data_IF_130351906681
#
_entry.id   IF_130351906681
#
_cell.length_a   1.000
_cell.length_b   1.000
_cell.length_c   1.000
_cell.angle_alpha   90.00
_cell.angle_beta   90.00
_cell.angle_gamma   90.00
#
_symmetry.space_group_name_H-M   'P 1'
#
loop_
_entity.id
_entity.type
_entity.pdbx_description
1 polymer ?
#
# COMPACT_ATOMS: atom_id res chain seq x y z
N UNK A 1 -17.11 -61.71 -0.88
CA UNK A 1 -17.53 -60.76 -1.97
C UNK A 1 -16.49 -60.00 -1.66
N UNK A 2 -15.66 -58.90 -2.37
CA UNK A 2 -14.64 -58.71 -2.23
C UNK A 2 -15.23 -56.77 -2.60
N UNK A 3 -14.43 -56.24 -1.17
CA UNK A 3 -14.93 -54.50 -1.09
C UNK A 3 -14.63 -53.99 -2.30
N UNK A 4 -15.74 -53.19 -2.72
CA UNK A 4 -15.92 -51.88 -3.88
C UNK A 4 -14.97 -51.01 -3.68
N UNK A 5 -14.00 -50.93 -4.52
CA UNK A 5 -12.94 -49.36 -4.19
C UNK A 5 -13.77 -48.64 -5.39
N UNK A 6 -14.21 -47.57 -4.97
CA UNK A 6 -14.53 -46.40 -6.28
C UNK A 6 -13.28 -45.54 -6.68
N UNK A 7 -13.69 -45.40 -7.66
CA UNK A 7 -12.43 -44.77 -8.54
C UNK A 7 -11.91 -43.54 -8.39
N UNK A 8 -10.74 -42.85 -8.28
CA UNK A 8 -10.50 -41.77 -7.88
C UNK A 8 -10.26 -40.66 -9.11
N UNK A 9 -11.73 -40.59 -10.14
CA UNK A 9 -11.49 -39.84 -11.41
C UNK A 9 -13.15 -39.04 -11.49
N UNK A 10 -14.07 -38.89 -10.97
CA UNK A 10 -15.42 -38.61 -10.79
C UNK A 10 -15.15 -36.97 -10.81
N UNK A 11 -14.49 -36.47 -11.97
CA UNK A 11 -14.29 -35.13 -12.33
C UNK A 11 -16.02 -34.45 -11.80
N UNK A 12 -16.34 -33.57 -10.79
CA UNK A 12 -18.05 -32.73 -10.98
C UNK A 12 -18.31 -32.61 -11.99
N UNK A 13 -18.70 -33.10 -12.93
CA UNK A 13 -19.24 -32.57 -13.68
C UNK A 13 -20.77 -31.90 -13.41
N UNK A 14 -20.59 -30.55 -13.72
CA UNK A 14 -21.80 -29.59 -13.19
C UNK A 14 -22.79 -30.12 -14.12
N UNK A 15 -24.20 -29.74 -13.73
CA UNK A 15 -25.71 -30.22 -14.07
C UNK A 15 -25.71 -29.43 -15.83
N UNK A 16 -25.58 -30.41 -16.57
CA UNK A 16 -25.53 -29.66 -17.85
C UNK A 16 -26.82 -28.57 -17.73
N UNK A 17 -27.11 -27.62 -18.28
CA UNK A 17 -28.05 -26.83 -18.94
C UNK A 17 -29.13 -26.32 -19.78
N UNK A 18 -30.54 -26.68 -19.59
CA UNK A 18 -31.32 -27.53 -20.49
C UNK A 18 -30.72 -27.28 -22.01
N UNK A 19 -30.39 -25.85 -22.41
CA UNK A 19 -29.65 -25.48 -23.80
C UNK A 19 -28.50 -26.65 -24.21
N UNK A 20 -27.57 -26.57 -22.99
CA UNK A 20 -26.40 -27.77 -23.85
C UNK A 20 -26.90 -29.16 -23.55
N UNK A 21 -28.12 -29.81 -23.05
CA UNK A 21 -28.67 -30.99 -22.99
C UNK A 21 -29.29 -30.83 -24.65
N UNK A 22 -30.09 -30.05 -24.74
CA UNK A 22 -30.71 -29.81 -26.42
C UNK A 22 -29.94 -29.57 -27.63
N UNK A 23 -28.95 -29.33 -27.44
CA UNK A 23 -28.23 -28.56 -28.53
C UNK A 23 -26.82 -29.77 -28.80
N UNK A 24 -25.95 -30.00 -27.89
CA UNK A 24 -25.08 -30.63 -27.63
C UNK A 24 -24.21 -30.02 -28.15
N UNK A 25 -22.54 -28.89 -26.91
CA UNK A 25 -22.01 -28.45 -27.30
C UNK A 25 -21.02 -28.94 -27.97
N UNK A 26 -20.61 -28.12 -29.11
CA UNK A 26 -19.49 -28.86 -30.09
C UNK A 26 -18.32 -29.37 -29.75
N UNK A 27 -18.32 -30.74 -30.18
CA UNK A 27 -17.22 -31.68 -29.49
C UNK A 27 -15.85 -31.49 -29.98
N UNK A 28 -15.61 -30.12 -30.70
CA UNK A 28 -14.32 -29.49 -31.40
C UNK A 28 -14.32 -28.45 -31.15
N UNK A 29 -12.90 -27.44 -30.41
CA UNK A 29 -13.03 -26.03 -30.74
C UNK A 29 -13.21 -25.15 -32.17
N UNK A 30 -14.20 -24.32 -31.67
CA UNK A 30 -14.48 -22.76 -32.98
C UNK A 30 -13.46 -22.82 -33.37
N UNK A 31 -13.28 -22.18 -34.59
CA UNK A 31 -12.48 -21.13 -35.74
C UNK A 31 -12.36 -20.29 -34.68
N UNK A 32 -13.17 -19.90 -33.70
CA UNK A 32 -12.95 -18.50 -32.74
C UNK A 32 -11.98 -18.83 -31.74
N UNK A 33 -11.99 -19.64 -30.94
CA UNK A 33 -11.64 -20.30 -30.15
C UNK A 33 -9.80 -20.55 -30.39
N UNK A 34 -9.93 -21.34 -31.57
CA UNK A 34 -8.48 -21.65 -31.97
C UNK A 34 -7.67 -20.36 -32.27
N UNK A 35 -8.51 -19.52 -33.40
CA UNK A 35 -7.90 -18.11 -33.32
C UNK A 35 -7.48 -17.16 -32.00
N UNK A 36 -8.18 -17.29 -31.01
CA UNK A 36 -8.22 -16.34 -29.92
C UNK A 36 -7.07 -17.18 -29.17
N UNK A 37 -7.06 -18.83 -28.82
CA UNK A 37 -6.02 -20.01 -28.65
C UNK A 37 -4.29 -19.69 -29.10
N UNK A 38 -4.36 -19.75 -30.17
CA UNK A 38 -3.13 -18.90 -31.05
C UNK A 38 -2.62 -17.71 -31.44
N UNK A 39 -3.93 -16.78 -30.57
CA UNK A 39 -3.31 -15.18 -30.79
C UNK A 39 -3.23 -14.98 -31.82
N UNK A 40 -3.96 -15.27 -33.13
CA UNK A 40 -4.24 -14.96 -34.51
C UNK A 40 -4.17 -13.80 -35.09
N UNK A 41 -3.41 -13.15 -35.87
CA UNK A 41 -3.85 -11.73 -35.69
C UNK A 41 -3.40 -10.33 -34.86
N UNK A 42 -3.05 -10.93 -33.50
CA UNK A 42 -2.00 -10.25 -32.58
C UNK A 42 -0.94 -8.97 -33.70
N UNK A 43 -1.14 -8.05 -33.32
CA UNK A 43 -0.02 -7.25 -33.94
C UNK A 43 0.27 -6.50 -32.86
N UNK A 44 1.56 -6.07 -32.31
CA UNK A 44 2.30 -5.48 -31.37
C UNK A 44 1.87 -4.41 -31.10
N UNK A 45 1.83 -3.25 -29.57
CA UNK A 45 1.28 -1.86 -29.62
C UNK A 45 2.11 -0.90 -30.18
N UNK A 46 1.61 -0.21 -30.60
CA UNK A 46 1.80 1.34 -31.76
C UNK A 46 2.91 2.02 -29.96
N UNK A 47 2.60 1.57 -28.96
CA UNK A 47 3.60 2.63 -28.14
C UNK A 47 4.08 1.62 -26.83
N UNK A 48 5.17 1.72 -26.07
CA UNK A 48 5.70 1.32 -25.44
C UNK A 48 4.61 1.79 -24.05
N UNK A 49 4.48 0.98 -22.86
CA UNK A 49 3.67 1.33 -21.87
C UNK A 49 2.34 1.52 -21.53
N UNK A 50 1.72 1.01 -22.98
CA UNK A 50 -0.05 1.50 -23.15
C UNK A 50 -0.65 0.54 -21.82
N UNK A 51 -1.32 1.30 -21.62
CA UNK A 51 -2.54 0.43 -20.44
C UNK A 51 -2.80 -0.63 -21.22
N UNK A 52 -3.04 -2.24 -20.64
CA UNK A 52 -3.63 -3.27 -21.17
C UNK A 52 -4.94 -3.94 -20.35
N UNK A 53 -5.53 -3.18 -19.95
CA UNK A 53 -6.66 -3.39 -18.78
C UNK A 53 -8.22 -3.45 -19.42
N UNK A 54 -8.46 -4.78 -19.36
CA UNK A 54 -9.92 -4.97 -19.83
C UNK A 54 -9.05 -6.04 -21.26
N UNK A 55 -7.91 -6.30 -21.78
CA UNK A 55 -7.07 -7.07 -22.47
C UNK A 55 -7.06 -8.44 -22.03
N UNK A 56 -7.55 -9.90 -22.63
CA UNK A 56 -7.33 -11.23 -22.17
C UNK A 56 -5.71 -11.17 -21.70
N UNK A 57 -5.98 -12.25 -21.04
CA UNK A 57 -4.60 -12.72 -21.00
C UNK A 57 -3.86 -13.40 -21.49
N UNK A 58 -2.66 -13.22 -21.49
CA UNK A 58 -1.47 -13.74 -23.00
C UNK A 58 -0.96 -14.95 -22.29
N UNK A 59 -1.58 -16.22 -22.80
CA UNK A 59 -1.49 -17.56 -22.56
C UNK A 59 -0.35 -17.56 -22.98
N UNK A 60 0.38 -17.27 -23.82
CA UNK A 60 1.68 -17.74 -24.97
C UNK A 60 2.83 -17.16 -23.64
N UNK A 61 2.69 -15.97 -22.49
CA UNK A 61 3.54 -15.46 -21.63
C UNK A 61 3.26 -16.51 -20.42
N UNK A 62 2.35 -16.93 -19.95
CA UNK A 62 2.23 -17.81 -18.62
C UNK A 62 3.20 -19.48 -18.85
N UNK A 63 3.60 -19.56 -20.32
CA UNK A 63 4.23 -20.60 -20.38
C UNK A 63 5.70 -20.35 -21.40
N UNK A 64 5.87 -18.69 -20.87
CA UNK A 64 7.04 -18.02 -21.26
C UNK A 64 7.41 -17.89 -22.87
N UNK A 65 6.59 -18.29 -23.37
CA UNK A 65 6.88 -18.09 -25.57
C UNK A 65 6.59 -17.27 -25.86
N UNK A 66 6.08 -15.96 -24.89
CA UNK A 66 5.32 -14.96 -25.74
C UNK A 66 6.38 -13.58 -26.25
N UNK A 67 6.61 -13.89 -27.81
CA UNK A 67 7.73 -12.79 -28.28
C UNK A 67 7.62 -11.73 -28.23
N UNK A 68 6.70 -11.18 -28.04
CA UNK A 68 6.10 -9.92 -28.18
C UNK A 68 6.67 -8.99 -26.81
N UNK A 69 6.82 -9.54 -25.78
CA UNK A 69 7.58 -9.37 -24.30
C UNK A 69 6.08 -7.80 -23.62
N UNK A 70 7.34 -7.08 -23.71
CA UNK A 70 6.60 -5.30 -23.50
C UNK A 70 5.51 -4.82 -23.87
N UNK A 71 5.33 -5.39 -25.54
CA UNK A 71 4.75 -4.59 -26.76
C UNK A 71 3.50 -5.73 -26.85
N UNK A 72 3.57 -6.83 -26.20
CA UNK A 72 2.27 -7.67 -26.26
C UNK A 72 1.30 -6.85 -25.88
N UNK A 73 0.06 -6.90 -27.09
CA UNK A 73 -1.52 -6.34 -26.58
C UNK A 73 -2.54 -6.52 -25.50
N UNK A 74 -1.91 -8.36 -24.94
CA UNK A 74 -2.11 -8.78 -24.29
C UNK A 74 -2.02 -8.94 -23.03
N UNK A 75 -2.56 -9.22 -21.52
CA UNK A 75 -2.04 -9.17 -20.13
C UNK A 75 -0.80 -10.18 -19.79
N UNK A 76 0.29 -9.61 -19.16
CA UNK A 76 1.37 -10.65 -18.55
C UNK A 76 0.94 -10.77 -17.15
N UNK A 77 0.83 -11.81 -16.98
CA UNK A 77 0.38 -11.90 -15.01
C UNK A 77 1.39 -12.49 -14.19
N UNK A 78 1.82 -11.71 -13.58
CA UNK A 78 3.32 -11.25 -12.74
C UNK A 78 2.83 -12.76 -11.43
N UNK A 79 2.93 -13.88 -10.79
CA UNK A 79 2.05 -14.50 -9.77
C UNK A 79 2.07 -14.13 -8.38
N UNK A 80 3.25 -13.05 -8.42
CA UNK A 80 3.70 -12.60 -6.79
C UNK A 80 2.78 -11.87 -6.00
N UNK A 81 2.08 -11.41 -6.83
CA UNK A 81 1.02 -10.36 -6.43
C UNK A 81 -0.04 -10.46 -5.00
N UNK A 82 0.24 -9.94 -3.99
CA UNK A 82 -0.26 -10.41 -3.19
C UNK A 82 -1.88 -9.52 -2.60
N UNK A 83 -1.97 -8.01 -2.86
CA UNK A 83 -3.22 -7.16 -2.49
C UNK A 83 -3.63 -6.62 -3.57
N UNK A 84 -4.95 -6.29 -3.86
CA UNK A 84 -5.55 -5.51 -5.02
C UNK A 84 -5.33 -4.09 -4.95
N UNK A 85 -4.88 -4.22 -6.30
CA UNK A 85 -4.64 -2.31 -6.73
C UNK A 85 -6.09 -1.37 -6.52
N UNK A 86 -5.78 -0.88 -5.50
CA UNK A 86 -7.18 0.50 -5.30
C UNK A 86 -6.97 1.12 -6.29
N UNK A 87 -6.11 1.77 -7.41
CA UNK A 87 -6.08 2.12 -8.39
C UNK A 87 -6.51 1.72 -9.84
N UNK A 88 -6.57 0.36 -10.16
CA UNK A 88 -7.61 -0.56 -11.11
C UNK A 88 -8.23 -0.65 -10.40
N UNK A 89 -8.58 -0.68 -9.36
CA UNK A 89 -10.82 -1.08 -8.96
C UNK A 89 -11.57 0.71 -9.09
N UNK A 90 -10.40 1.67 -9.84
CA UNK A 90 -11.08 2.71 -10.14
C UNK A 90 -10.89 2.91 -11.78
N UNK A 91 -9.88 2.21 -12.68
CA UNK A 91 -9.55 2.65 -13.94
C UNK A 91 -8.90 3.57 -14.15
N UNK A 92 -8.10 3.76 -13.08
CA UNK A 92 -6.87 4.98 -13.16
C UNK A 92 -5.52 4.03 -13.01
N UNK A 93 -5.32 2.93 -12.84
CA UNK A 93 -3.89 2.33 -12.56
C UNK A 93 -2.81 2.39 -14.21
N UNK A 94 -2.34 3.49 -13.92
CA UNK A 94 -1.41 3.60 -15.36
C UNK A 94 -0.09 2.79 -15.06
N UNK A 95 0.16 2.37 -14.22
CA UNK A 95 1.22 0.83 -14.28
C UNK A 95 0.95 -0.42 -15.21
N UNK A 96 -0.27 -0.48 -15.43
CA UNK A 96 -0.61 -1.77 -16.66
C UNK A 96 -0.71 -3.08 -15.62
N UNK A 97 0.02 -4.13 -16.12
CA UNK A 97 0.93 -5.14 -15.99
C UNK A 97 1.94 -5.08 -14.92
N UNK A 98 2.68 -4.12 -14.93
CA UNK A 98 4.01 -3.47 -14.24
C UNK A 98 3.62 -3.10 -13.05
N UNK A 99 2.60 -3.01 -12.66
CA UNK A 99 1.52 -2.37 -10.90
C UNK A 99 2.05 -3.41 -9.96
N UNK A 100 2.97 -2.99 -8.74
CA UNK A 100 2.97 -4.51 -7.75
C UNK A 100 2.26 -5.05 -6.87
N UNK A 101 1.33 -4.26 -6.97
CA UNK A 101 -0.88 -4.43 -6.69
C UNK A 101 -1.10 -5.59 -7.96
N UNK A 102 -1.98 -6.06 -7.20
CA UNK A 102 -2.97 -7.10 -7.88
C UNK A 102 -4.21 -6.67 -8.85
N UNK A 103 -4.68 -7.09 -9.90
CA UNK A 103 -5.40 -6.20 -11.22
C UNK A 103 -6.29 -7.75 -11.15
N UNK A 104 -6.68 -8.38 -10.17
CA UNK A 104 -7.55 -8.94 -9.64
C UNK A 104 -8.65 -8.85 -9.11
N UNK A 105 -10.26 -8.89 -9.32
CA UNK A 105 -11.47 -8.69 -8.10
C UNK A 105 -11.08 -9.60 -6.75
N UNK A 106 -10.57 -9.44 -5.76
CA UNK A 106 -10.45 -10.64 -4.97
C UNK A 106 -10.88 -9.80 -3.70
N UNK A 107 -12.10 -9.98 -2.93
CA UNK A 107 -12.31 -10.01 -1.57
C UNK A 107 -11.08 -9.98 -0.08
N UNK A 108 -10.64 -11.09 -0.44
CA UNK A 108 -9.83 -11.98 0.67
C UNK A 108 -8.54 -10.79 0.38
N UNK A 109 -7.89 -10.96 -0.86
CA UNK A 109 -6.86 -10.05 -1.14
C UNK A 109 -6.72 -8.91 -1.39
N UNK A 110 -8.21 -8.30 -0.69
CA UNK A 110 -8.22 -6.58 -0.85
C UNK A 110 -7.42 -5.90 0.13
N UNK A 111 -6.71 -4.54 0.02
CA UNK A 111 -6.46 -4.33 1.10
C UNK A 111 -7.55 -3.83 2.51
N UNK A 112 -6.58 -3.17 4.34
CA UNK A 112 -7.30 -2.64 4.98
C UNK A 112 -7.82 -1.42 4.84
N UNK A 113 -9.09 -1.69 5.06
CA UNK A 113 -10.18 -0.26 5.26
C UNK A 113 -9.59 0.68 6.11
N UNK A 114 -8.52 2.07 5.64
CA UNK A 114 -8.11 3.34 6.12
C UNK A 114 -9.39 3.66 6.88
N UNK A 115 -10.49 3.90 7.49
CA UNK A 115 -11.37 4.57 8.15
C UNK A 115 -11.13 3.28 9.07
N UNK A 116 -11.63 2.51 8.97
CA UNK A 116 -11.78 1.11 10.15
C UNK A 116 -10.79 0.95 10.93
N UNK A 117 -9.58 0.55 9.93
CA UNK A 117 -8.06 0.47 11.35
C UNK A 117 -7.40 2.15 11.75
N UNK A 118 -8.36 2.89 11.60
CA UNK A 118 -7.91 4.02 12.03
C UNK A 118 -9.19 4.76 13.19
N UNK A 119 -10.59 4.62 12.89
CA UNK A 119 -11.13 5.56 13.78
C UNK A 119 -12.47 3.83 14.16
N UNK A 120 -12.34 2.75 13.91
CA UNK A 120 -13.30 1.67 14.37
C UNK A 120 -14.50 1.67 13.68
N UNK A 121 -14.69 2.64 12.67
CA UNK A 121 -15.70 3.33 12.16
C UNK A 121 -15.74 3.08 10.67
N UNK A 122 -16.38 2.64 10.05
CA UNK A 122 -16.87 3.01 8.13
C UNK A 122 -17.93 3.59 7.75
N UNK A 123 -18.05 4.54 6.92
CA UNK A 123 -19.19 5.02 6.54
C UNK A 123 -19.92 4.32 5.76
N UNK A 124 -19.32 3.37 5.14
CA UNK A 124 -20.12 2.48 4.04
C UNK A 124 -20.32 1.00 4.90
N UNK A 125 -21.53 0.50 4.22
CA UNK A 125 -22.09 -1.01 5.05
C UNK A 125 -21.54 -1.74 4.01
N UNK A 126 -21.24 -1.64 2.85
CA UNK A 126 -20.82 -2.70 1.58
C UNK A 126 -19.25 -1.74 1.28
N UNK A 127 -18.30 -1.77 2.64
CA UNK A 127 -17.46 -1.26 2.10
C UNK A 127 -16.45 -2.62 1.35
N UNK A 128 -16.20 -2.71 0.04
CA UNK A 128 -15.05 -3.49 -0.23
C UNK A 128 -13.53 -3.64 0.44
N UNK A 129 -13.23 -3.25 1.01
CA UNK A 129 -11.86 -3.04 1.79
C UNK A 129 -12.25 -3.70 3.09
N UNK A 130 -10.81 -4.23 3.26
CA UNK A 130 -11.30 -4.95 4.86
C UNK A 130 -11.10 -4.52 6.50
N UNK A 131 -12.06 -4.73 6.83
CA UNK A 131 -12.31 -4.79 8.18
C UNK A 131 -12.17 -5.37 8.92
N UNK A 132 -10.81 -5.34 9.62
CA UNK A 132 -10.02 -6.04 10.71
C UNK A 132 -9.73 -5.27 11.73
N UNK A 133 -10.57 -5.65 13.32
CA UNK A 133 -10.08 -4.79 14.49
C UNK A 133 -8.94 -4.80 15.28
N UNK A 134 -8.33 -3.41 15.12
CA UNK A 134 -6.75 -3.50 15.47
C UNK A 134 -6.44 -4.25 16.66
N UNK A 135 -6.94 -4.21 17.98
CA UNK A 135 -7.30 -5.49 19.15
C UNK A 135 -7.46 -6.99 18.66
N UNK A 136 -7.70 -7.07 17.65
CA UNK A 136 -7.44 -8.85 17.34
C UNK A 136 -6.10 -9.17 16.01
N UNK A 137 -5.51 -7.68 16.28
CA UNK A 137 -3.84 -7.85 15.51
C UNK A 137 -2.90 -7.66 16.71
N UNK A 138 -3.54 -7.43 17.20
CA UNK A 138 -2.41 -8.05 18.73
C UNK A 138 -2.34 -9.61 19.39
N UNK A 139 -1.68 -10.19 18.50
CA UNK A 139 -1.17 -11.72 18.94
C UNK A 139 -1.83 -11.85 20.75
N UNK A 140 -2.02 -12.94 20.85
CA UNK A 140 -2.36 -13.43 22.34
C UNK A 140 -1.18 -14.01 23.07
N UNK A 141 -0.97 -14.08 23.96
CA UNK A 141 0.01 -13.55 24.76
C UNK A 141 0.98 -15.05 25.32
N UNK A 142 1.76 -15.64 24.54
CA UNK A 142 2.25 -16.79 24.69
C UNK A 142 2.74 -17.16 26.73
N UNK A 143 2.81 -16.14 27.13
CA UNK A 143 3.36 -16.32 29.09
C UNK A 143 1.79 -16.48 29.55
N UNK A 144 0.67 -15.62 28.85
CA UNK A 144 -0.53 -15.96 29.68
C UNK A 144 -1.23 -16.83 29.25
N UNK A 145 -1.03 -17.70 28.14
CA UNK A 145 -1.83 -18.47 28.07
C UNK A 145 -0.86 -19.75 27.84
N UNK A 146 0.35 -19.53 28.79
CA UNK A 146 0.63 -20.84 29.56
C UNK A 146 0.61 -20.66 31.37
N UNK A 147 -0.57 -19.57 31.47
CA UNK A 147 -0.91 -19.10 32.66
C UNK A 147 -0.73 -18.02 33.45
N UNK A 148 0.80 -17.60 32.86
CA UNK A 148 1.24 -16.40 33.71
C UNK A 148 1.96 -15.12 32.91
N UNK A 149 1.87 -14.39 32.57
CA UNK A 149 2.69 -13.54 32.38
C UNK A 149 3.04 -12.26 33.27
N UNK A 150 4.26 -12.14 33.61
CA UNK A 150 5.15 -11.13 34.50
C UNK A 150 4.98 -10.38 34.60
N UNK A 151 4.34 -9.43 33.18
CA UNK A 151 3.53 -7.73 32.36
C UNK A 151 2.19 -7.91 32.76
N UNK A 152 1.91 -8.70 33.77
CA UNK A 152 0.20 -8.86 34.30
C UNK A 152 -0.68 -7.70 33.38
N UNK A 153 -1.46 -6.65 33.81
CA UNK A 153 -2.17 -6.18 32.68
C UNK A 153 -1.75 -4.88 32.36
N UNK A 154 -0.63 -4.91 32.53
CA UNK A 154 0.25 -3.78 31.28
C UNK A 154 1.28 -4.88 30.37
N UNK A 155 0.66 -5.45 29.75
CA UNK A 155 1.08 -6.73 28.74
C UNK A 155 0.96 -6.05 27.48
N UNK A 156 2.08 -5.92 26.49
CA UNK A 156 1.93 -5.49 24.76
C UNK A 156 1.08 -6.48 24.18
N UNK A 157 0.90 -7.79 24.50
CA UNK A 157 0.12 -8.85 24.01
C UNK A 157 -0.77 -8.96 24.46
N UNK A 158 -1.76 -9.77 24.02
CA UNK A 158 -3.17 -9.93 24.29
C UNK A 158 -3.59 -10.75 25.73
N UNK A 159 -4.27 -10.80 26.68
CA UNK A 159 -4.60 -11.71 27.63
C UNK A 159 -5.60 -12.32 27.74
N UNK A 160 -6.21 -13.21 26.35
CA UNK A 160 -7.47 -14.10 26.50
C UNK A 160 -6.95 -15.10 28.10
N UNK A 161 -8.02 -14.46 28.80
CA UNK A 161 -8.81 -15.58 29.90
C UNK A 161 -9.01 -16.83 28.87
N UNK A 162 -9.22 -18.23 29.85
CA UNK A 162 -9.18 -18.93 28.72
C UNK A 162 -9.53 -19.72 30.55
N UNK A 163 -10.88 -21.04 30.52
CA UNK A 163 -11.34 -21.72 31.49
C UNK A 163 -10.11 -22.55 31.16
N UNK A 164 -9.38 -23.37 32.18
CA UNK A 164 -8.67 -24.70 32.46
C UNK A 164 -9.20 -26.29 32.53
N UNK A 165 -8.58 -26.61 31.83
CA UNK A 165 -9.57 -28.11 31.91
C UNK A 165 -9.03 -28.98 33.45
N UNK A 166 -9.78 -29.04 34.14
CA UNK A 166 -9.82 -29.68 35.08
C UNK A 166 -8.87 -31.07 35.62
N UNK A 167 -9.36 -32.22 34.87
CA UNK A 167 -8.93 -33.03 34.51
C UNK A 167 -7.58 -33.44 33.54
N UNK A 168 -7.30 -32.32 32.81
CA UNK A 168 -5.95 -31.99 31.97
C UNK A 168 -4.93 -31.45 33.39
N UNK A 169 -4.95 -30.53 34.10
CA UNK A 169 -4.47 -30.09 35.02
C UNK A 169 -3.91 -31.56 35.93
N UNK A 170 -4.69 -32.44 36.41
CA UNK A 170 -4.70 -33.42 37.13
C UNK A 170 -3.66 -34.72 36.29
N UNK A 171 -3.62 -34.74 35.03
CA UNK A 171 -3.04 -35.19 34.15
C UNK A 171 -4.08 -36.33 33.34
N UNK A 172 -5.21 -36.46 33.53
CA UNK A 172 -5.79 -37.40 33.21
C UNK A 172 -7.48 -37.22 32.39
N UNK A 173 -7.01 -36.12 31.22
CA UNK A 173 -8.02 -35.48 30.32
C UNK A 173 -8.10 -36.40 29.09
N UNK A 174 -9.25 -36.85 28.75
CA UNK A 174 -9.84 -38.38 27.81
C UNK A 174 -9.64 -37.51 26.42
N UNK A 175 -9.98 -36.08 26.52
CA UNK A 175 -10.54 -36.13 25.24
C UNK A 175 -9.17 -35.27 24.19
N UNK A 176 -7.89 -35.35 25.50
CA UNK A 176 -6.79 -34.73 24.48
C UNK A 176 -6.73 -33.60 24.12
N UNK A 177 -6.33 -33.87 22.31
CA UNK A 177 -5.83 -31.79 22.34
C UNK A 177 -7.74 -31.20 21.63
N UNK A 178 -8.46 -32.36 21.71
CA UNK A 178 -9.91 -31.88 21.17
C UNK A 178 -10.70 -31.36 22.24
N UNK A 179 -10.51 -31.26 23.61
CA UNK A 179 -11.38 -31.07 24.54
C UNK A 179 -12.11 -29.65 24.42
N UNK A 180 -12.90 -29.07 25.58
CA UNK A 180 -13.98 -27.96 25.39
C UNK A 180 -13.05 -27.07 26.15
N UNK A 181 -12.43 -27.91 27.32
CA UNK A 181 -11.58 -26.96 28.28
C UNK A 181 -10.33 -26.63 27.46
N UNK A 182 -9.54 -25.33 28.44
CA UNK A 182 -7.96 -25.32 27.78
C UNK A 182 -6.86 -25.62 28.16
N UNK A 183 -6.01 -26.42 27.66
CA UNK A 183 -4.86 -26.83 27.71
C UNK A 183 -3.59 -26.22 27.72
N UNK A 184 -3.13 -26.03 28.87
CA UNK A 184 -1.90 -25.15 28.90
C UNK A 184 -0.90 -26.30 28.55
N UNK A 185 0.07 -25.69 26.94
CA UNK A 185 1.57 -26.57 26.58
C UNK A 185 2.27 -25.43 27.36
N UNK A 186 3.19 -26.60 28.05
CA UNK A 186 3.81 -25.74 28.82
C UNK A 186 5.28 -26.11 27.62
N UNK A 187 5.83 -26.76 26.71
CA UNK A 187 6.56 -26.31 25.51
C UNK A 187 6.68 -24.72 25.12
N UNK A 188 8.50 -24.94 25.44
CA UNK A 188 8.88 -23.44 25.29
C UNK A 188 8.46 -23.01 23.42
N UNK A 189 7.64 -22.21 23.23
CA UNK A 189 7.86 -21.83 21.79
C UNK A 189 9.04 -21.88 21.52
N UNK A 190 9.14 -22.22 20.18
CA UNK A 190 10.86 -22.23 19.09
C UNK A 190 11.00 -20.97 19.15
N UNK A 191 11.71 -20.10 19.40
CA UNK A 191 12.16 -18.65 19.09
C UNK A 191 11.86 -18.14 17.79
N UNK A 192 10.98 -17.66 17.36
CA UNK A 192 10.00 -17.04 15.99
C UNK A 192 11.63 -16.22 15.50
N UNK A 193 11.62 -16.81 14.13
CA UNK A 193 12.69 -17.00 13.46
C UNK A 193 12.93 -14.88 13.11
N UNK A 194 13.45 -14.61 13.61
CA UNK A 194 13.86 -13.02 13.90
C UNK A 194 13.18 -12.58 12.20
N UNK A 195 12.67 -11.78 12.42
CA UNK A 195 12.15 -11.06 10.77
C UNK A 195 13.21 -10.80 9.63
N UNK A 196 13.78 -11.05 8.79
CA UNK A 196 14.45 -10.73 7.87
C UNK A 196 14.18 -9.08 7.85
N UNK A 197 15.08 -8.48 8.74
CA UNK A 197 15.36 -6.87 8.73
C UNK A 197 16.34 -7.53 7.81
N UNK A 198 16.54 -6.26 6.60
CA UNK A 198 17.28 -6.22 5.25
C UNK A 198 18.93 -5.96 6.35
N UNK A 199 19.31 -6.99 6.89
CA UNK A 199 21.05 -6.42 7.33
C UNK A 199 21.63 -6.63 6.27
N UNK A 200 22.35 -5.81 4.90
CA UNK A 200 22.81 -5.20 4.28
C UNK A 200 24.25 -5.39 4.90
N UNK A 201 24.86 -6.28 5.08
CA UNK A 201 26.28 -6.02 5.63
C UNK A 201 26.59 -4.49 4.74
N UNK A 202 27.56 -4.01 6.01
CA UNK A 202 28.02 -2.44 6.18
C UNK A 202 29.43 -2.66 4.96
N UNK A 203 29.68 -3.38 4.13
CA UNK A 203 30.61 -3.86 2.79
C UNK A 203 29.77 -2.79 1.53
N UNK A 204 28.31 -2.77 1.85
CA UNK A 204 27.58 -2.44 1.08
C UNK A 204 27.52 -0.42 1.16
N UNK A 205 28.20 -0.04 2.42
CA UNK A 205 28.46 1.17 2.41
C UNK A 205 29.32 1.84 1.68
N UNK A 206 29.15 2.42 1.03
CA UNK A 206 30.35 3.75 -0.02
C UNK A 206 30.40 4.97 1.20
N UNK A 207 31.89 5.09 1.30
CA UNK A 207 32.27 6.69 2.24
C UNK A 207 32.19 8.04 1.22
N UNK A 208 30.99 8.35 1.22
CA UNK A 208 31.14 9.77 0.56
C UNK A 208 32.39 11.11 0.76
N UNK A 209 33.48 10.67 1.93
CA UNK A 209 34.51 11.28 1.68
C UNK A 209 35.69 10.77 0.83
N UNK A 210 36.14 9.32 0.89
CA UNK A 210 36.78 8.89 -0.08
C UNK A 210 36.42 8.00 -1.28
N UNK A 211 34.80 7.65 -1.29
CA UNK A 211 34.10 7.10 -2.53
C UNK A 211 34.67 5.55 -2.36
N UNK A 212 35.67 5.01 -1.51
CA UNK A 212 36.12 3.90 -1.07
C UNK A 212 34.93 2.89 -0.43
N UNK A 213 34.46 1.74 -0.19
CA UNK A 213 33.54 0.84 0.49
C UNK A 213 33.74 -0.26 1.90
N UNK A 214 32.77 0.14 2.98
CA UNK A 214 33.30 -0.81 3.95
C UNK A 214 32.96 0.08 4.84
N UNK A 215 33.38 1.60 5.16
CA UNK A 215 33.30 2.49 6.51
C UNK A 215 32.02 3.87 5.95
N UNK A 216 32.04 4.43 6.77
CA UNK A 216 31.34 5.44 7.04
C UNK A 216 31.96 7.13 7.42
N UNK A 217 31.55 8.23 6.55
CA UNK A 217 32.42 8.98 6.51
C UNK A 217 32.98 9.74 7.28
N UNK A 218 32.04 9.91 8.92
CA UNK A 218 32.83 10.12 10.10
C UNK A 218 33.97 9.16 10.77
N UNK A 219 34.54 8.05 10.00
CA UNK A 219 35.31 7.78 10.71
C UNK A 219 36.46 6.82 9.29
N UNK A 220 36.66 7.91 7.96
CA UNK A 220 37.43 7.87 7.31
C UNK A 220 38.94 7.86 7.52
N UNK A 221 39.34 6.74 6.64
CA UNK A 221 41.37 6.78 7.15
C UNK A 221 41.69 8.21 6.37
N UNK A 222 40.87 8.96 5.59
CA UNK A 222 41.54 9.64 4.72
C UNK A 222 41.16 11.29 5.65
N UNK A 223 40.30 10.91 6.86
CA UNK A 223 40.45 12.19 7.55
C UNK A 223 41.63 12.55 8.23
N UNK A 224 42.48 14.02 7.70
CA UNK A 224 43.35 14.77 8.40
C UNK A 224 43.69 14.57 9.88
N UNK A 225 44.08 13.53 10.49
CA UNK A 225 44.70 13.11 11.60
C UNK A 225 45.78 13.71 11.64
N UNK A 226 45.64 14.82 12.76
CA UNK A 226 46.39 15.26 13.70
C UNK A 226 47.76 15.54 13.76
N UNK A 227 48.72 16.09 13.13
CA UNK A 227 49.99 15.82 13.78
C UNK A 227 50.74 17.16 13.48
N UNK A 228 51.43 17.61 14.71
CA UNK A 228 52.31 18.88 14.89
C UNK A 228 51.68 19.99 15.18
N UNK A 229 51.21 20.17 16.96
CA UNK A 229 50.96 21.61 17.39
C UNK A 229 52.38 22.01 18.07
N UNK A 230 52.48 23.26 17.14
CA UNK A 230 53.11 24.31 17.58
C UNK A 230 52.93 24.73 18.86
N UNK A 231 53.81 24.76 20.19
CA UNK A 231 53.06 25.73 21.79
C UNK A 231 53.53 27.21 21.08
N UNK A 232 52.12 27.58 21.46
CA UNK A 232 52.02 29.70 21.51
C UNK A 232 51.09 29.92 22.48
N UNK A 233 51.26 30.77 23.11
CA UNK A 233 50.83 31.27 24.40
C UNK A 233 49.57 32.00 24.13
N UNK A 234 48.63 31.86 25.48
CA UNK A 234 47.29 31.96 25.72
C UNK A 234 46.89 33.18 26.26
N UNK A 235 47.61 34.31 25.15
CA UNK A 235 47.89 35.66 25.16
C UNK A 235 47.91 36.85 24.24
N UNK A 236 46.81 36.48 23.12
CA UNK A 236 46.44 37.29 22.07
C UNK A 236 44.90 37.35 21.88
N UNK A 237 44.00 37.34 22.51
CA UNK A 237 42.43 37.37 22.12
C UNK A 237 42.40 39.04 22.11
N UNK A 238 42.54 39.15 20.65
CA UNK A 238 41.84 40.53 19.59
C UNK A 238 42.21 40.80 18.56
N UNK A 239 41.96 40.30 17.64
CA UNK A 239 41.39 41.46 16.21
C UNK A 239 40.38 40.91 15.26
N UNK A 240 40.20 41.95 13.98
CA UNK A 240 39.53 41.22 12.67
C UNK A 240 40.08 39.96 12.19
N UNK A 241 39.01 39.21 11.81
CA UNK A 241 37.71 39.75 10.56
C UNK A 241 37.98 39.86 9.18
N UNK A 242 37.49 39.09 8.07
CA UNK A 242 37.14 39.31 6.97
C UNK A 242 38.89 39.34 5.99
N UNK A 243 38.38 38.71 4.68
CA UNK A 243 37.68 38.04 3.63
C UNK A 243 38.03 37.08 2.92
N UNK A 244 37.46 36.89 1.59
CA UNK A 244 36.74 37.06 0.99
C UNK A 244 36.27 35.85 0.11
N UNK A 245 35.02 35.32 0.01
CA UNK A 245 33.98 34.63 -1.66
C UNK A 245 35.15 33.21 -2.15
N UNK A 246 33.94 32.96 -3.10
CA UNK A 246 32.61 32.96 -3.74
C UNK A 246 31.95 31.78 -3.64
N UNK A 247 30.49 31.92 -4.55
CA UNK A 247 29.54 33.02 -4.77
C UNK A 247 28.15 32.27 -4.77
N UNK A 248 27.26 32.24 -4.08
CA UNK A 248 25.97 32.04 -4.46
C UNK A 248 24.87 33.00 -3.54
N UNK A 249 23.96 33.22 -3.81
CA UNK A 249 22.73 34.20 -3.23
C UNK A 249 22.53 34.27 -1.80
N UNK A 250 23.01 34.76 -0.78
CA UNK A 250 22.77 34.90 0.39
C UNK A 250 22.12 35.76 0.74
N UNK A 251 20.60 35.48 0.55
CA UNK A 251 18.94 35.79 1.20
C UNK A 251 19.24 36.11 2.36
N UNK A 252 18.87 37.75 2.84
CA UNK A 252 18.61 37.95 3.86
C UNK A 252 18.01 37.30 5.11
N UNK A 253 18.60 36.64 6.39
CA UNK A 253 18.14 35.89 6.95
C UNK A 253 16.83 36.09 7.93
N UNK A 254 16.63 37.58 7.90
CA UNK A 254 15.32 38.42 7.84
C UNK A 254 14.02 37.99 7.12
N UNK A 255 14.43 37.51 6.04
CA UNK A 255 13.17 37.47 5.12
C UNK A 255 12.69 35.92 5.02
N UNK A 256 14.06 34.79 5.84
CA UNK A 256 13.80 33.12 5.90
C UNK A 256 12.38 33.32 6.48
N UNK A 257 11.52 32.33 6.21
CA UNK A 257 10.76 31.76 6.73
C UNK A 257 11.19 30.40 7.76
N UNK A 258 11.13 30.00 8.23
CA UNK A 258 11.66 28.39 9.34
C UNK A 258 10.22 27.96 8.80
N UNK A 259 10.44 26.76 8.09
CA UNK A 259 9.58 25.79 7.75
C UNK A 259 8.58 25.30 8.83
N UNK A 260 9.22 25.04 10.49
CA UNK A 260 8.57 24.53 11.44
C UNK A 260 7.97 25.32 11.93
N UNK A 261 7.51 26.45 12.15
CA UNK A 261 7.04 27.65 12.76
C UNK A 261 6.39 28.78 12.16
N UNK A 262 6.94 28.56 10.76
CA UNK A 262 6.49 29.64 9.89
C UNK A 262 7.01 31.14 9.82
N UNK A 263 7.25 31.64 10.94
CA UNK A 263 8.12 32.77 11.61
C UNK A 263 9.78 33.13 10.57
N UNK A 264 9.76 34.30 10.21
CA UNK A 264 10.85 34.70 9.26
C UNK A 264 11.96 34.90 10.42
N UNK A 265 13.20 35.26 10.01
CA UNK A 265 14.77 35.43 10.97
C UNK A 265 14.91 34.28 11.18
N UNK A 266 15.03 33.12 11.17
CA UNK A 266 15.74 31.87 11.05
C UNK A 266 15.24 30.62 10.54
N UNK A 267 16.26 29.91 10.23
CA UNK A 267 16.48 28.77 9.44
C UNK A 267 15.88 26.85 10.76
N UNK A 268 15.30 26.45 9.98
CA UNK A 268 14.45 25.72 10.66
C UNK A 268 15.57 24.40 11.90
N UNK A 269 17.11 24.45 11.17
CA UNK A 269 17.69 23.95 12.34
C UNK A 269 17.97 25.20 13.36
N UNK A 270 17.63 26.26 13.80
CA UNK A 270 17.78 27.06 14.94
C UNK A 270 16.81 27.41 15.49
N UNK A 271 15.23 26.46 15.07
CA UNK A 271 14.09 26.73 15.82
C UNK A 271 14.05 26.86 16.93
N UNK A 272 13.94 27.64 17.92
CA UNK A 272 13.66 27.65 19.24
C UNK A 272 12.29 26.76 19.95
N UNK A 273 11.31 26.57 19.24
CA UNK A 273 10.11 26.18 19.53
C UNK A 273 10.12 24.38 19.16
N UNK A 274 11.37 23.94 19.39
CA UNK A 274 11.58 22.38 19.11
C UNK A 274 10.95 21.96 17.91
N UNK A 275 10.88 20.84 18.32
CA UNK A 275 10.48 19.42 17.38
C UNK A 275 8.97 19.67 16.99
N UNK A 276 7.64 19.65 17.54
CA UNK A 276 6.74 19.72 18.06
C UNK A 276 6.25 21.07 17.04
N UNK A 277 6.94 22.30 16.92
CA UNK A 277 6.32 23.59 16.62
C UNK A 277 5.39 23.50 15.07
N UNK A 278 5.56 22.74 14.37
CA UNK A 278 4.37 22.51 13.24
C UNK A 278 3.11 22.43 13.56
N UNK A 279 2.38 22.55 15.21
CA UNK A 279 1.38 22.18 15.66
C UNK A 279 0.32 23.65 15.58
N UNK A 280 1.57 24.72 15.67
CA UNK A 280 0.99 26.63 15.79
C UNK A 280 0.28 27.11 14.88
N UNK A 281 0.59 26.63 13.80
CA UNK A 281 0.30 27.55 12.39
C UNK A 281 -0.79 26.75 11.96
N UNK A 282 -1.42 25.52 12.10
CA UNK A 282 -2.52 25.06 11.02
C UNK A 282 -3.87 25.84 12.57
N UNK A 283 -3.99 26.04 13.53
CA UNK A 283 -4.77 26.63 13.86
C UNK A 283 -5.08 28.15 13.79
N UNK A 284 -4.19 28.75 13.12
CA UNK A 284 -4.38 30.28 12.69
C UNK A 284 -4.72 30.12 11.65
N UNK A 285 -4.67 29.31 10.55
CA UNK A 285 -5.02 29.19 9.20
C UNK A 285 -6.62 28.87 8.88
N UNK A 286 -7.08 28.55 10.29
CA UNK A 286 -8.32 28.27 10.16
C UNK A 286 -9.28 28.79 10.35
N UNK A 287 -9.19 30.15 11.38
CA UNK A 287 -9.84 31.31 11.92
C UNK A 287 -9.77 32.03 11.00
N UNK A 288 -8.87 32.43 10.28
CA UNK A 288 -8.65 33.41 8.68
C UNK A 288 -9.90 33.19 7.69
N UNK A 289 -10.58 31.84 7.87
CA UNK A 289 -11.39 31.40 6.51
C UNK A 289 -12.98 31.14 7.36
N UNK A 290 -13.15 32.09 8.52
CA UNK A 290 -13.92 31.85 8.92
C UNK A 290 -14.63 33.84 9.00
N UNK A 291 -13.85 34.49 8.43
CA UNK A 291 -14.04 35.79 8.38
C UNK A 291 -14.49 36.59 7.03
N UNK A 292 -14.97 36.30 5.87
CA UNK A 292 -15.09 36.70 4.60
C UNK A 292 -16.95 36.67 4.89
N UNK A 293 -17.31 37.89 4.42
CA UNK A 293 -18.81 38.15 4.01
C UNK A 293 -19.49 37.80 2.93
N UNK A 294 -20.58 37.23 2.76
CA UNK A 294 -21.48 36.54 1.78
C UNK A 294 -21.66 37.25 0.87
N UNK A 295 -21.16 37.71 0.14
CA UNK A 295 -22.26 38.68 -1.08
C UNK A 295 -21.60 38.93 -2.32
N UNK A 296 -21.68 37.72 -3.14
CA UNK A 296 -21.29 37.82 -4.65
C UNK A 296 -21.53 36.54 -5.40
N UNK A 297 -22.67 36.12 -5.98
CA UNK A 297 -22.97 35.26 -6.25
C UNK A 297 -24.71 35.42 -6.73
N UNK A 298 -25.39 36.34 -6.77
CA UNK A 298 -26.63 36.40 -7.57
C UNK A 298 -26.63 37.52 -8.79
N UNK A 299 -25.84 37.29 -9.89
CA UNK A 299 -25.86 38.22 -11.02
C UNK A 299 -25.17 37.23 -12.23
N UNK A 300 -25.72 36.40 -12.29
CA UNK A 300 -25.69 35.66 -13.97
C UNK A 300 -26.93 34.13 -13.85
N UNK A 301 -27.67 34.41 -14.93
CA UNK A 301 -28.72 33.77 -15.47
C UNK A 301 -29.68 34.44 -15.35
N UNK A 302 -29.92 35.67 -15.73
CA UNK A 302 -31.73 36.41 -15.89
C UNK A 302 -31.26 37.49 -16.64
N UNK A 303 -32.42 37.89 -17.71
CA UNK A 303 -32.21 38.25 -19.12
C UNK A 303 -32.18 37.30 -20.11
N UNK A 304 -33.19 37.36 -21.05
CA UNK A 304 -32.96 36.71 -22.02
C UNK A 304 -34.83 36.29 -22.63
N UNK A 305 -35.16 37.54 -22.95
CA UNK A 305 -36.95 37.74 -23.32
C UNK A 305 -36.54 37.73 -25.17
N UNK A 306 -37.70 37.62 -25.76
CA UNK A 306 -38.98 36.83 -25.28
C UNK A 306 -39.60 37.57 -27.30
N UNK A 307 -39.66 36.39 -28.29
CA UNK A 307 -40.73 36.70 -28.89
C UNK A 307 -39.91 35.99 -30.62
N UNK A 308 -41.50 35.30 -31.19
CA UNK A 308 -42.40 35.98 -31.40
C UNK A 308 -43.28 35.06 -32.48
N UNK A 309 -44.45 34.32 -32.09
CA UNK A 309 -44.99 33.80 -33.32
C UNK A 309 -44.98 33.71 -34.76
N UNK A 310 -45.36 32.83 -35.30
CA UNK A 310 -45.98 32.74 -36.43
C UNK A 310 -46.97 31.56 -36.47
N UNK A 311 -47.86 31.48 -37.08
CA UNK A 311 -48.97 30.56 -37.39
C UNK A 311 -48.74 29.64 -38.29
N UNK A 312 -49.28 28.50 -39.06
CA UNK A 312 -49.52 27.98 -40.50
C UNK A 312 -50.64 26.94 -40.48
N UNK A 313 -51.75 27.51 -40.17
CA UNK A 313 -52.48 26.05 -40.82
C UNK A 313 -52.44 25.92 -42.60
N UNK A 314 -52.72 24.70 -42.69
CA UNK A 314 -52.13 24.76 -44.44
C UNK A 314 -52.77 22.64 -44.56
N UNK A 315 -54.14 22.99 -44.77
CA UNK A 315 -54.74 21.67 -46.05
C UNK A 315 -54.01 21.68 -46.90
N UNK A 316 -53.62 20.19 -47.64
CA UNK A 316 -55.01 19.73 -47.92
C UNK A 316 -54.58 17.79 -48.34
N UNK A 317 -55.41 17.22 -49.29
CA UNK A 317 -55.54 15.96 -49.18
C UNK A 317 -55.08 15.84 -50.92
N UNK A 318 -55.15 14.50 -51.18
CA UNK A 318 -55.04 13.11 -52.43
C UNK A 318 -53.82 12.85 -53.21
N UNK A 319 -53.63 11.52 -53.44
CA UNK A 319 -52.76 10.91 -53.93
C UNK A 319 -51.28 11.02 -54.17
#
# INVERSE_FOLDING_TARGET
>A
MGPYIPDENSEIQQPLTMDMALAEPPKHLTDVEEMLNEQRGVRELPFPGMDKSGRGVCLKNEVKACMFGALCPLRHIIKDKQVVCKHWLRGLCKKGDQCEFLHEYDLSRMPECFFFSKYLACSNRECPFRHIDPESKIKDCPWYDRGFCRHGPFCKNRHRRRVLCQFYLLGFCTDGPVCKFSHPSFNLPMPEPAPKLNFRPNYAVTCHNCHERGHKATHCPHLPAQTQLPQVDASKLKQFQNDHHPHESRRNVADITCYKCGEKGHYANRCTKGILAFLSNTATASDQQREQPRDNQQKKYAGGEGGTKTQNDGQENFD
#
